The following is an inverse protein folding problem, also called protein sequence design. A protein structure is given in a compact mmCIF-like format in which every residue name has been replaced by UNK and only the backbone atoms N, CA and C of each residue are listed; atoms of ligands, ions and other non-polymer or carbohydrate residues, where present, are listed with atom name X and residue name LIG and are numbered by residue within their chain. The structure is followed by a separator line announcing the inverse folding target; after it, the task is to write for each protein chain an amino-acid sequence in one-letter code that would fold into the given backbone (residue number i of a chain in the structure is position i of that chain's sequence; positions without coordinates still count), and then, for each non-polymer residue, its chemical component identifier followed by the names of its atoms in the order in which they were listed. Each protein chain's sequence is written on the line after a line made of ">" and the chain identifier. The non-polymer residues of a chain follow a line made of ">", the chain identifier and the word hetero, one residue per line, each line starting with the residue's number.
data_IF_045943672315
#
_entry.id   IF_045943672315
#
_cell.length_a   1.000
_cell.length_b   1.000
_cell.length_c   1.000
_cell.angle_alpha   90.00
_cell.angle_beta   90.00
_cell.angle_gamma   90.00
#
_symmetry.space_group_name_H-M   'P 1'
#
loop_
_entity.id
_entity.type
_entity.pdbx_description
1 polymer ?
#
# COMPACT_ATOMS: atom_id res chain seq x y z
N UNK A 1 -5.78 11.84 8.26
CA UNK A 1 -5.42 13.24 7.71
C UNK A 1 -6.98 13.07 7.37
N UNK A 2 -7.27 14.37 6.66
CA UNK A 2 -8.61 14.45 5.68
C UNK A 2 -8.64 15.92 5.28
N UNK A 3 -9.33 15.98 3.92
CA UNK A 3 -9.67 16.94 3.29
C UNK A 3 -8.70 17.32 2.62
N UNK A 4 -8.30 16.71 1.61
CA UNK A 4 -6.64 16.84 1.54
C UNK A 4 -6.32 16.68 -0.04
N UNK A 5 -5.71 16.65 -0.94
CA UNK A 5 -5.06 16.72 -2.63
C UNK A 5 -3.23 16.58 -2.02
N UNK A 6 -3.26 14.87 -2.73
CA UNK A 6 -1.51 14.68 -2.61
C UNK A 6 -1.18 14.81 -4.21
N UNK A 7 0.04 14.79 -4.37
CA UNK A 7 0.61 15.33 -5.46
C UNK A 7 1.38 14.03 -5.81
N UNK A 8 2.52 13.78 -6.35
CA UNK A 8 3.86 13.34 -6.74
C UNK A 8 4.35 12.99 -5.52
N UNK A 9 4.55 11.66 -5.40
CA UNK A 9 5.24 11.40 -4.36
C UNK A 9 5.06 9.82 -4.26
N UNK A 10 6.23 8.77 -3.57
CA UNK A 10 6.45 7.41 -3.17
C UNK A 10 4.78 6.97 -3.10
N UNK A 11 4.40 7.38 -2.10
CA UNK A 11 2.56 7.21 -1.37
C UNK A 11 1.94 8.25 -1.15
N UNK A 12 0.31 8.06 -1.57
CA UNK A 12 -0.64 9.10 -1.25
C UNK A 12 -0.39 8.49 0.51
N UNK A 13 -0.73 8.08 0.99
CA UNK A 13 -0.16 7.76 2.37
C UNK A 13 0.67 6.34 2.92
N UNK A 14 1.66 6.81 3.29
CA UNK A 14 2.71 5.50 3.22
C UNK A 14 2.84 4.90 5.55
N UNK A 15 2.57 3.69 5.44
CA UNK A 15 2.34 3.70 6.85
C UNK A 15 3.83 2.64 7.14
N UNK A 16 4.65 2.88 7.52
CA UNK A 16 5.93 2.22 8.03
C UNK A 16 6.81 3.42 7.31
N UNK A 17 8.59 2.93 7.30
CA UNK A 17 8.63 1.06 7.55
C UNK A 17 8.84 0.74 9.12
N UNK A 18 9.57 1.67 9.82
CA UNK A 18 9.80 1.79 11.58
C UNK A 18 8.32 1.11 11.96
N UNK A 19 8.05 0.16 12.28
CA UNK A 19 6.63 -0.48 13.12
C UNK A 19 6.92 -1.16 14.52
N UNK A 20 7.97 -1.08 15.67
CA UNK A 20 8.18 -1.77 16.20
C UNK A 20 7.60 -0.98 17.38
N UNK A 21 7.13 0.33 17.41
CA UNK A 21 6.47 1.04 18.25
C UNK A 21 4.61 0.78 18.39
N UNK A 22 4.17 0.06 16.93
CA UNK A 22 2.83 -0.82 16.59
C UNK A 22 2.48 1.13 15.82
N UNK A 23 1.31 0.77 15.25
CA UNK A 23 0.33 1.97 14.83
C UNK A 23 -0.94 1.08 15.15
N UNK A 24 -1.71 2.25 15.28
CA UNK A 24 -3.42 1.78 15.51
C UNK A 24 -4.21 3.21 15.11
N UNK A 25 -5.57 2.77 15.44
CA UNK A 25 -6.79 3.64 15.33
C UNK A 25 -5.90 4.99 14.19
N UNK A 26 -5.81 4.67 13.03
CA UNK A 26 -5.67 5.75 11.59
C UNK A 26 -6.85 5.47 11.16
N UNK A 27 -6.96 6.94 11.12
CA UNK A 27 -8.16 7.34 9.62
C UNK A 27 -7.41 8.48 8.67
N UNK A 28 -7.67 8.05 7.50
CA UNK A 28 -7.34 8.65 6.35
C UNK A 28 -8.68 8.84 5.30
N UNK A 29 -9.34 9.99 5.29
CA UNK A 29 -10.48 10.03 4.85
C UNK A 29 -11.06 11.42 3.72
N UNK A 30 -11.90 11.57 2.72
CA UNK A 30 -11.69 12.69 2.09
C UNK A 30 -10.12 12.99 1.32
N UNK A 31 -9.84 12.29 0.77
CA UNK A 31 -8.62 12.32 0.13
C UNK A 31 -8.28 12.15 -1.45
N UNK A 32 -7.74 12.72 -1.97
CA UNK A 32 -7.34 12.91 -3.35
C UNK A 32 -5.80 12.29 -3.63
N UNK A 33 -5.41 11.50 -4.39
CA UNK A 33 -3.98 11.22 -4.85
C UNK A 33 -3.95 10.95 -6.55
N UNK A 34 -2.84 11.91 -6.90
CA UNK A 34 -3.03 12.55 -8.23
C UNK A 34 -1.20 12.06 -8.25
N UNK A 35 -0.85 11.11 -9.34
CA UNK A 35 0.28 10.71 -10.14
C UNK A 35 1.76 10.19 -8.72
N UNK A 36 0.63 10.02 -7.64
CA UNK A 36 1.45 9.06 -6.88
C UNK A 36 2.47 7.95 -7.37
N UNK A 37 3.15 7.40 -6.54
CA UNK A 37 3.59 5.98 -7.08
C UNK A 37 2.63 5.04 -6.35
N UNK A 38 2.57 4.83 -5.51
CA UNK A 38 1.26 4.14 -5.01
C UNK A 38 0.36 4.86 -4.13
N UNK A 39 -0.46 4.43 -3.98
CA UNK A 39 -2.07 5.11 -3.74
C UNK A 39 -1.54 5.35 -1.76
N UNK A 40 -1.93 3.71 -1.52
CA UNK A 40 -1.96 3.58 -0.27
C UNK A 40 -0.98 2.40 0.03
N UNK A 41 -0.07 2.75 1.11
CA UNK A 41 0.99 1.99 0.96
C UNK A 41 1.64 1.24 2.68
N UNK A 42 1.88 0.45 2.61
CA UNK A 42 2.57 -0.17 3.99
C UNK A 42 3.39 -1.19 3.40
N UNK A 43 4.43 -0.96 4.64
CA UNK A 43 5.83 -1.50 4.29
C UNK A 43 6.26 -1.89 5.75
N UNK A 44 7.05 -3.15 6.10
CA UNK A 44 7.84 -3.53 7.03
C UNK A 44 8.79 -4.29 6.53
N UNK A 45 9.43 -5.29 7.58
CA UNK A 45 10.37 -6.19 7.28
C UNK A 45 10.58 -6.98 8.64
N UNK A 46 10.89 -8.36 8.96
CA UNK A 46 11.65 -8.88 9.83
C UNK A 46 12.48 -8.03 10.71
N UNK A 47 12.96 -8.26 12.04
CA UNK A 47 13.24 -7.44 12.62
C UNK A 47 13.34 -5.74 12.46
N UNK A 48 11.42 -5.87 12.44
CA UNK A 48 11.47 -4.35 12.40
C UNK A 48 10.16 -4.38 13.49
N UNK A 49 9.04 -5.97 13.41
CA UNK A 49 8.22 -6.03 14.42
C UNK A 49 7.28 -4.90 14.53
N UNK A 50 6.76 -5.01 16.07
CA UNK A 50 5.44 -4.30 16.28
C UNK A 50 4.34 -4.15 15.45
N UNK A 51 3.10 -4.56 15.51
CA UNK A 51 1.61 -4.51 15.17
C UNK A 51 1.22 -2.97 14.62
N UNK A 52 0.99 -3.16 13.04
CA UNK A 52 0.09 -2.09 12.50
C UNK A 52 -1.65 -2.77 12.24
N UNK A 53 -2.25 -2.21 13.41
CA UNK A 53 -3.84 -2.68 13.32
C UNK A 53 -4.80 -1.56 13.15
N UNK A 54 -6.46 -1.96 12.66
CA UNK A 54 -7.14 -0.79 13.15
C UNK A 54 -7.22 0.46 12.45
N UNK A 55 -6.91 0.16 10.94
CA UNK A 55 -6.76 1.17 9.97
C UNK A 55 -7.91 1.32 9.00
N UNK A 56 -7.65 2.31 8.51
CA UNK A 56 -9.31 2.85 8.05
C UNK A 56 -8.91 3.80 6.95
N UNK A 57 -9.52 3.50 5.76
CA UNK A 57 -9.78 4.33 4.53
C UNK A 57 -10.41 4.51 3.93
N UNK A 58 -11.57 6.09 3.68
CA UNK A 58 -13.11 6.20 4.05
C UNK A 58 -12.96 7.24 2.68
N UNK A 59 -13.57 6.92 1.29
CA UNK A 59 -13.86 8.27 0.34
C UNK A 59 -12.75 8.89 0.20
N UNK A 60 -12.15 7.80 -0.97
CA UNK A 60 -11.01 8.53 -1.60
C UNK A 60 -10.72 8.52 -3.15
N UNK A 61 -9.71 9.06 -3.37
CA UNK A 61 -10.02 9.89 -5.51
C UNK A 61 -8.22 9.09 -5.37
N UNK A 62 -8.19 7.92 -6.67
CA UNK A 62 -6.66 8.06 -6.74
C UNK A 62 -6.66 7.90 -8.66
N UNK A 63 -5.76 9.25 -9.07
CA UNK A 63 -5.65 9.68 -10.76
C UNK A 63 -4.02 9.01 -10.65
N UNK A 64 -4.20 8.44 -11.53
CA UNK A 64 -2.77 8.10 -12.38
C UNK A 64 -1.69 7.44 -11.62
N UNK A 65 -1.98 6.67 -10.82
CA UNK A 65 -0.82 5.96 -10.02
C UNK A 65 -0.15 5.05 -10.40
N UNK A 66 1.14 5.07 -10.02
CA UNK A 66 1.99 4.54 -11.61
C UNK A 66 2.14 2.96 -10.69
N UNK A 67 2.04 2.47 -9.77
CA UNK A 67 2.57 1.24 -9.67
C UNK A 67 1.48 0.63 -9.09
N UNK A 68 1.09 0.99 -7.62
CA UNK A 68 0.30 0.05 -6.66
C UNK A 68 -0.95 1.13 -5.99
N UNK A 69 -2.75 1.11 -6.58
CA UNK A 69 -3.51 1.89 -5.74
C UNK A 69 -3.84 1.39 -4.14
N UNK A 70 -2.75 0.05 -3.72
CA UNK A 70 -3.23 -0.18 -2.88
C UNK A 70 -2.06 -1.56 -2.34
N UNK A 71 -1.04 -1.06 -1.89
CA UNK A 71 0.17 -2.36 -1.79
C UNK A 71 0.49 -2.65 0.14
N UNK A 72 0.75 -3.92 0.39
CA UNK A 72 1.27 -4.23 1.56
C UNK A 72 2.70 -5.40 1.24
N UNK A 73 3.37 -5.01 2.17
CA UNK A 73 4.75 -5.62 1.88
C UNK A 73 4.97 -5.62 3.39
N UNK A 74 5.41 -6.78 3.75
CA UNK A 74 5.85 -7.67 4.67
C UNK A 74 7.55 -7.82 4.93
N UNK A 75 7.58 -8.37 3.86
CA UNK A 75 8.90 -8.35 3.36
C UNK A 75 9.89 -7.55 2.75
N UNK A 76 10.09 -6.19 3.30
CA UNK A 76 10.46 -4.70 2.49
C UNK A 76 11.65 -5.07 2.60
N UNK A 77 12.60 -4.64 1.44
CA UNK A 77 13.94 -4.88 1.11
C UNK A 77 14.19 -6.33 0.99
N UNK A 78 13.95 -7.32 0.96
CA UNK A 78 13.88 -8.65 1.11
C UNK A 78 15.19 -9.24 2.72
N UNK A 79 15.12 -8.18 3.73
CA UNK A 79 15.90 -8.77 4.90
C UNK A 79 15.55 -9.49 5.36
N UNK A 80 16.50 -10.32 5.31
CA UNK A 80 16.24 -11.84 5.90
C UNK A 80 16.74 -11.37 7.41
N UNK A 81 15.65 -12.73 8.47
CA UNK A 81 16.18 -12.62 9.76
C UNK A 81 17.23 -12.65 10.14
N UNK A 82 18.12 -11.29 10.32
CA UNK A 82 19.41 -10.83 10.89
C UNK A 82 19.90 -12.41 11.61
N UNK A 83 21.20 -12.66 11.79
CA UNK A 83 21.55 -14.00 11.71
C UNK A 83 21.62 -13.66 13.24
N UNK A 84 20.61 -14.21 14.16
CA UNK A 84 20.73 -13.81 15.14
C UNK A 84 19.30 -14.24 16.18
N UNK A 85 18.73 -14.49 16.47
CA UNK A 85 17.94 -14.56 17.39
C UNK A 85 16.93 -13.75 17.45
N UNK A 86 16.12 -13.19 16.10
CA UNK A 86 15.00 -12.49 15.93
C UNK A 86 13.86 -13.52 15.69
N UNK A 87 14.11 -14.95 16.47
CA UNK A 87 12.75 -15.95 16.00
C UNK A 87 11.65 -14.92 17.06
N UNK A 88 11.56 -14.20 18.39
CA UNK A 88 10.62 -13.81 18.61
C UNK A 88 9.76 -13.38 17.88
N UNK A 89 8.21 -13.23 18.18
CA UNK A 89 7.04 -12.85 16.94
C UNK A 89 7.38 -11.18 17.53
N UNK A 90 7.85 -10.47 18.44
CA UNK A 90 8.36 -8.96 18.45
C UNK A 90 9.06 -8.32 17.58
N UNK A 91 9.63 -9.18 16.65
CA UNK A 91 10.25 -8.82 15.49
C UNK A 91 9.73 -9.05 14.37
N UNK A 92 8.45 -9.58 14.38
CA UNK A 92 8.04 -9.72 13.26
C UNK A 92 7.07 -9.08 12.84
N UNK A 93 6.87 -8.48 11.74
CA UNK A 93 5.58 -7.00 11.63
C UNK A 93 4.27 -7.95 11.43
N UNK A 94 2.99 -7.34 12.01
CA UNK A 94 2.34 -7.98 11.70
C UNK A 94 0.91 -7.07 10.94
N UNK A 95 0.58 -6.84 10.39
CA UNK A 95 -0.50 -5.93 9.48
C UNK A 95 -1.73 -6.79 9.67
N UNK A 96 -2.90 -6.19 10.06
CA UNK A 96 -4.37 -6.62 10.55
C UNK A 96 -5.14 -5.67 10.52
N UNK A 97 -6.64 -5.80 10.14
CA UNK A 97 -7.72 -5.10 10.31
C UNK A 97 -7.91 -3.80 9.71
N UNK A 98 -7.49 -4.08 8.63
CA UNK A 98 -7.46 -2.84 7.46
C UNK A 98 -8.65 -2.78 6.33
N UNK A 99 -8.83 -1.30 6.59
CA UNK A 99 -10.30 -1.31 5.65
C UNK A 99 -10.51 -0.09 4.57
N UNK A 100 -10.83 -0.47 3.22
CA UNK A 100 -10.65 0.35 2.47
C UNK A 100 -12.05 0.62 2.14
N UNK A 101 -13.19 1.65 2.08
CA UNK A 101 -14.25 2.22 1.60
C UNK A 101 -14.71 3.07 1.25
N UNK A 102 -15.30 3.13 -0.11
CA UNK A 102 -15.71 4.22 -0.93
C UNK A 102 -14.39 4.98 -2.05
N UNK A 103 -13.58 3.64 -2.16
CA UNK A 103 -12.15 4.15 -3.17
C UNK A 103 -12.67 4.29 -4.71
N UNK A 104 -12.60 5.05 -5.28
CA UNK A 104 -12.66 5.34 -6.61
C UNK A 104 -11.01 5.72 -7.03
N UNK A 105 -10.87 4.90 -7.86
CA UNK A 105 -9.43 4.83 -8.87
C UNK A 105 -9.32 4.81 -10.02
N UNK A 106 -9.09 6.27 -11.16
CA UNK A 106 -9.28 6.45 -12.59
C UNK A 106 -7.40 6.31 -12.76
N UNK A 107 -7.06 4.74 -12.99
CA UNK A 107 -5.89 4.52 -13.23
C UNK A 107 -5.25 4.21 -12.13
N UNK A 108 -4.15 3.15 -12.00
CA UNK A 108 -3.20 2.33 -11.26
C UNK A 108 -2.81 1.71 -11.99
N UNK A 109 -1.22 1.02 -12.03
CA UNK A 109 -0.43 0.05 -13.14
C UNK A 109 -1.07 -1.17 -12.28
N UNK A 110 -1.26 -1.56 -11.16
CA UNK A 110 -1.75 -2.31 -10.55
C UNK A 110 -2.78 -2.14 -9.79
N UNK A 111 -3.93 -2.58 -8.98
CA UNK A 111 -4.83 -2.04 -8.44
C UNK A 111 -4.42 -2.88 -6.85
N UNK A 112 -4.30 -4.05 -6.56
CA UNK A 112 -3.82 -4.17 -5.30
C UNK A 112 -2.49 -5.21 -5.48
N UNK A 113 -1.54 -4.87 -4.30
CA UNK A 113 -0.35 -6.13 -4.20
C UNK A 113 -0.33 -6.15 -2.64
N UNK A 114 -0.62 -7.44 -2.41
CA UNK A 114 -0.27 -7.70 -0.60
C UNK A 114 0.58 -8.96 -0.72
N UNK A 115 1.73 -9.06 -0.32
CA UNK A 115 2.74 -9.77 0.12
C UNK A 115 3.12 -9.74 1.49
N UNK A 116 2.42 -10.80 2.21
CA UNK A 116 2.55 -10.96 3.53
C UNK A 116 4.32 -11.76 3.91
N UNK A 117 3.84 -13.11 4.86
CA UNK A 117 4.88 -13.99 5.17
C UNK A 117 4.55 -14.87 5.52
N UNK A 118 4.64 -16.02 5.02
CA UNK A 118 3.96 -17.56 4.98
C UNK A 118 3.67 -18.01 6.35
N UNK A 119 4.56 -17.45 7.48
CA UNK A 119 4.61 -17.99 9.15
C UNK A 119 3.50 -17.05 9.87
N UNK A 120 3.65 -15.79 9.14
CA UNK A 120 2.60 -14.63 9.57
C UNK A 120 1.73 -13.92 8.49
N UNK A 121 0.94 -14.40 8.08
CA UNK A 121 0.52 -13.40 6.93
C UNK A 121 -0.53 -12.52 7.71
N UNK A 122 -0.60 -11.48 6.09
CA UNK A 122 -1.10 -10.05 6.66
C UNK A 122 -3.16 -10.45 6.66
N UNK A 123 -3.45 -9.86 7.50
CA UNK A 123 -5.29 -10.38 8.09
C UNK A 123 -6.15 -9.76 7.70
N UNK A 124 -7.34 -9.97 7.64
CA UNK A 124 -8.41 -8.95 7.79
C UNK A 124 -8.44 -7.94 6.97
N UNK A 125 -7.95 -7.92 5.96
CA UNK A 125 -8.41 -6.82 5.07
C UNK A 125 -9.55 -7.04 3.95
N UNK A 126 -10.04 -5.47 4.33
CA UNK A 126 -11.74 -5.37 3.74
C UNK A 126 -11.49 -4.33 3.03
N UNK A 127 -12.25 -4.44 1.46
CA UNK A 127 -12.38 -3.67 0.12
C UNK A 127 -13.57 -3.53 0.00
N UNK A 128 -14.57 -2.57 0.24
CA UNK A 128 -16.06 -2.02 0.19
C UNK A 128 -16.44 -1.37 -0.58
N UNK A 129 -17.21 -1.10 -1.89
CA UNK A 129 -17.58 -0.26 -2.08
C UNK A 129 -16.23 0.68 -3.19
N UNK A 130 -15.67 -0.28 -3.78
CA UNK A 130 -14.42 -0.19 -4.61
C UNK A 130 -14.78 0.23 -6.11
N UNK A 131 -14.28 0.79 -6.81
CA UNK A 131 -14.04 0.66 -8.26
C UNK A 131 -12.56 1.21 -8.77
N UNK A 132 -11.92 0.19 -8.87
CA UNK A 132 -10.40 0.01 -9.62
C UNK A 132 -10.74 -0.03 -11.60
N UNK A 133 -10.10 0.95 -12.14
CA UNK A 133 -9.72 0.87 -13.24
C UNK A 133 -7.90 1.09 -13.24
N UNK A 134 -7.39 -0.27 -13.55
CA UNK A 134 -6.03 -0.66 -13.44
C UNK A 134 -5.45 -1.70 -14.48
N UNK A 135 -3.95 -1.67 -14.78
CA UNK A 135 -3.79 -2.73 -16.51
C UNK A 135 -3.35 -3.40 -15.33
N UNK A 136 -3.44 -4.34 -13.59
CA UNK A 136 -3.31 -4.99 -13.51
C UNK A 136 -4.23 -5.65 -12.09
N UNK A 137 -4.96 -6.40 -11.96
CA UNK A 137 -6.36 -6.59 -10.98
C UNK A 137 -5.14 -6.83 -9.35
N UNK A 138 -5.05 -7.48 -9.24
CA UNK A 138 -4.21 -8.14 -8.26
C UNK A 138 -3.27 -9.03 -7.98
N UNK A 139 -2.39 -9.24 -6.80
CA UNK A 139 -1.72 -10.30 -6.42
C UNK A 139 -1.56 -10.26 -5.08
N UNK A 140 -2.04 -11.43 -4.12
CA UNK A 140 -2.33 -10.95 -2.97
C UNK A 140 -1.89 -12.53 -2.67
N UNK A 141 -0.22 -12.17 -1.74
CA UNK A 141 0.28 -13.50 -1.42
C UNK A 141 0.64 -13.39 0.21
N UNK A 142 0.64 -14.58 0.73
CA UNK A 142 0.44 -15.05 2.53
C UNK A 142 -0.64 -13.92 3.02
N UNK A 143 -1.57 -13.79 2.91
CA UNK A 143 -2.86 -13.22 3.30
C UNK A 143 -3.83 -14.11 3.69
N UNK A 144 -4.24 -13.88 4.87
CA UNK A 144 -6.09 -14.42 5.24
C UNK A 144 -6.52 -13.41 5.50
N UNK A 145 -8.22 -13.65 5.04
CA UNK A 145 -9.13 -13.13 5.41
C UNK A 145 -9.16 -11.94 4.81
N UNK A 146 -8.94 -12.28 3.05
CA UNK A 146 -9.02 -10.58 2.45
C UNK A 146 -10.58 -10.65 1.62
N UNK A 147 -11.28 -9.89 1.92
CA UNK A 147 -12.43 -9.79 1.66
C UNK A 147 -12.98 -8.37 0.69
N UNK A 148 -13.45 -8.65 -0.38
CA UNK A 148 -14.14 -7.66 -1.05
C UNK A 148 -15.95 -7.91 -1.16
N UNK A 149 -16.20 -6.43 -0.74
CA UNK A 149 -18.09 -6.70 -1.18
C UNK A 149 -18.28 -5.35 -1.93
N UNK A 150 -18.72 -5.34 -2.93
CA UNK A 150 -18.84 -4.04 -4.25
C UNK A 150 -18.05 -3.64 -4.53
N UNK A 151 -17.09 -4.50 -5.42
CA UNK A 151 -15.40 -4.26 -5.92
C UNK A 151 -15.77 -4.22 -7.49
N UNK A 152 -15.64 -3.88 -8.11
CA UNK A 152 -15.75 -3.17 -9.95
C UNK A 152 -14.00 -3.18 -10.26
N UNK A 153 -13.74 -3.87 -11.28
CA UNK A 153 -12.26 -3.53 -11.83
C UNK A 153 -12.90 -3.49 -13.50
N UNK A 154 -12.31 -2.48 -14.04
CA UNK A 154 -11.70 -2.15 -15.44
C UNK A 154 -10.57 -2.43 -15.37
N UNK A 155 -10.13 -2.90 -17.00
CA UNK A 155 -8.64 -2.97 -17.55
C UNK A 155 -8.82 -1.69 -18.36
N UNK A 156 -7.62 -1.33 -17.89
CA UNK A 156 -6.84 -0.20 -18.24
C UNK A 156 -5.97 -0.68 -19.64
N UNK A 157 -5.11 -0.41 -19.94
CA UNK A 157 -4.09 -0.58 -21.16
C UNK A 157 -3.40 0.67 -20.30
N UNK A 158 -1.76 0.17 -20.05
CA UNK A 158 -0.85 0.52 -19.18
C UNK A 158 -0.71 2.25 -19.68
N UNK A 159 -0.65 3.09 -18.94
CA UNK A 159 -0.12 4.64 -19.03
C UNK A 159 0.82 4.55 -20.12
N UNK A 160 0.63 4.91 -21.27
CA UNK A 160 2.01 4.98 -22.32
C UNK A 160 2.74 5.19 -21.70
N UNK A 161 4.15 5.18 -21.90
CA UNK A 161 5.25 5.11 -21.34
C UNK A 161 5.53 7.07 -21.04
N UNK A 162 5.45 7.24 -19.47
CA UNK A 162 5.57 8.49 -19.31
C UNK A 162 7.22 9.16 -19.36
N UNK A 163 7.57 9.04 -20.74
CA UNK A 163 9.06 9.51 -20.16
C UNK A 163 9.31 10.52 -19.58
N UNK A 164 9.55 10.20 -18.19
CA UNK A 164 10.63 11.39 -17.08
C UNK A 164 11.38 11.87 -18.11
N UNK A 165 11.17 13.17 -18.65
CA UNK A 165 12.50 13.78 -18.80
C UNK A 165 13.36 14.40 -18.13
N UNK A 166 13.78 13.51 -17.05
CA UNK A 166 15.13 14.15 -15.77
C UNK A 166 15.71 15.32 -16.95
N UNK A 167 15.20 16.45 -17.01
CA UNK A 167 16.26 17.61 -17.03
C UNK A 167 17.89 17.14 -16.37
N UNK A 168 18.45 16.62 -16.45
CA UNK A 168 19.89 16.21 -16.18
C UNK A 168 20.63 18.02 -16.46
N UNK A 169 20.44 18.75 -14.90
CA UNK A 169 21.15 19.68 -14.86
C UNK A 169 22.48 19.50 -14.87
N UNK A 170 23.46 20.63 -15.31
CA UNK A 170 24.95 20.13 -14.80
C UNK A 170 25.64 19.66 -13.41
N UNK A 171 26.22 19.37 -13.02
CA UNK A 171 27.15 18.84 -11.72
C UNK A 171 27.49 20.19 -11.43
N UNK A 172 27.52 20.41 -10.17
CA UNK A 172 28.69 21.60 -9.74
C UNK A 172 30.26 21.21 -10.21
N UNK A 173 31.10 22.67 -10.54
CA UNK A 173 32.43 22.10 -10.98
C UNK A 173 32.98 21.91 -9.61
#
# INVERSE_FOLDING_TARGET
>A
MEDSTVWNGHGGVAIGSYTNGGMKDVLVRNVSFNGTEDGIRFKSAVGRGGVVQDIYFDNLQMQNIQDYAFSMNANYNNQSPATGSLTSLQYVPQFQNISVNNLIVDYAGQAIRITGLAYAPISNISFNNVTFKAAHQYAIVDADNVSMHNVSYQQATELGAVYHYGISGPGPE
#
